data_IF_555897718023
#
_entry.id   IF_555897718023
#
_cell.length_a   1.000
_cell.length_b   1.000
_cell.length_c   1.000
_cell.angle_alpha   90.00
_cell.angle_beta   90.00
_cell.angle_gamma   90.00
#
_symmetry.space_group_name_H-M   'P 1'
#
loop_
_entity.id
_entity.type
_entity.pdbx_description
1 polymer ?
#
# COMPACT_ATOMS: atom_id res chain seq x y z
N UNK A 1 9.53 4.38 14.58
CA UNK A 1 10.88 4.21 14.30
C UNK A 1 10.33 2.87 14.24
N UNK A 2 10.47 1.40 12.99
CA UNK A 2 10.25 0.15 13.56
C UNK A 2 11.61 -0.51 13.52
N UNK A 3 11.68 -0.75 14.86
CA UNK A 3 13.04 -1.65 14.95
C UNK A 3 12.94 -3.15 14.20
N UNK A 4 13.56 -3.86 13.43
CA UNK A 4 13.64 -5.08 13.02
C UNK A 4 14.25 -5.67 13.88
N UNK A 5 13.55 -6.66 15.60
CA UNK A 5 14.76 -7.25 15.98
C UNK A 5 15.10 -8.46 15.44
N UNK A 6 16.16 -8.83 16.11
CA UNK A 6 16.58 -9.97 15.28
C UNK A 6 16.22 -11.03 16.14
N UNK A 7 16.02 -12.48 16.35
CA UNK A 7 16.47 -13.52 16.53
C UNK A 7 17.61 -14.41 16.12
N UNK A 8 17.86 -15.39 16.73
CA UNK A 8 18.72 -16.32 16.04
C UNK A 8 18.21 -17.27 14.89
N UNK A 9 16.44 -17.32 15.31
CA UNK A 9 16.19 -17.96 14.20
C UNK A 9 14.77 -17.08 13.22
N UNK A 10 14.93 -16.28 12.82
CA UNK A 10 14.09 -15.13 12.42
C UNK A 10 14.23 -13.57 12.83
N UNK A 11 13.20 -12.47 12.23
CA UNK A 11 13.23 -11.03 12.04
C UNK A 11 12.02 -11.15 13.02
N UNK A 12 11.43 -9.98 13.47
CA UNK A 12 10.00 -9.74 14.31
C UNK A 12 9.88 -8.40 13.29
N UNK A 13 8.91 -8.27 12.73
CA UNK A 13 8.55 -6.70 11.83
C UNK A 13 6.99 -6.99 13.02
N UNK A 14 7.24 -5.42 13.45
CA UNK A 14 5.68 -4.76 13.93
C UNK A 14 5.01 -3.86 13.55
N UNK A 15 3.89 -4.16 13.42
CA UNK A 15 3.05 -4.18 12.30
C UNK A 15 1.82 -3.22 13.21
N UNK A 16 1.41 -1.87 12.98
CA UNK A 16 0.06 -1.62 13.49
C UNK A 16 -1.03 -2.81 12.75
N UNK A 17 -2.20 -2.66 13.78
CA UNK A 17 -3.68 -2.82 13.44
C UNK A 17 -4.03 -2.73 12.31
N UNK A 18 -4.01 -3.40 11.14
CA UNK A 18 -5.14 -3.48 10.06
C UNK A 18 -3.98 -2.49 9.11
N UNK A 19 -2.44 -2.53 9.09
CA UNK A 19 -1.45 -1.84 8.33
C UNK A 19 -0.82 -2.31 7.63
N UNK A 20 0.38 -2.14 6.74
CA UNK A 20 1.60 -2.56 6.14
C UNK A 20 2.58 -2.31 6.52
N UNK A 21 3.69 -2.58 6.84
CA UNK A 21 4.84 -2.30 7.03
C UNK A 21 5.88 -3.32 5.99
N UNK A 22 6.78 -2.39 5.20
CA UNK A 22 7.95 -2.70 4.20
C UNK A 22 8.54 -3.44 4.96
N UNK A 23 9.19 -4.17 4.55
CA UNK A 23 10.70 -5.29 4.73
C UNK A 23 11.39 -5.25 3.05
N UNK A 24 12.36 -5.31 3.22
CA UNK A 24 13.39 -5.95 2.51
C UNK A 24 15.12 -6.19 3.00
N UNK A 25 15.04 -7.51 2.91
CA UNK A 25 15.94 -8.61 3.51
C UNK A 25 16.96 -9.28 3.16
N UNK A 26 18.29 -9.86 3.32
CA UNK A 26 19.28 -10.09 2.66
C UNK A 26 19.30 -11.86 2.77
N UNK A 27 18.19 -12.49 3.65
CA UNK A 27 18.02 -13.69 3.99
C UNK A 27 16.31 -14.09 3.45
N UNK A 28 16.48 -15.46 2.78
CA UNK A 28 15.28 -16.02 2.08
C UNK A 28 14.57 -16.41 4.04
N UNK A 29 13.02 -15.80 3.69
CA UNK A 29 12.15 -16.04 5.10
C UNK A 29 11.41 -16.92 5.07
N UNK A 30 10.21 -17.22 5.95
CA UNK A 30 9.12 -17.46 5.50
C UNK A 30 8.27 -17.11 6.81
N UNK A 31 6.53 -16.81 6.77
CA UNK A 31 5.70 -16.39 7.44
C UNK A 31 5.99 -17.49 8.81
N UNK A 32 5.52 -17.09 9.93
CA UNK A 32 5.40 -18.29 11.00
C UNK A 32 4.02 -18.76 11.13
N UNK A 33 3.91 -20.32 11.29
CA UNK A 33 2.72 -20.88 10.92
C UNK A 33 1.79 -19.96 11.79
N UNK A 34 2.09 -19.69 13.29
CA UNK A 34 1.17 -19.33 14.14
C UNK A 34 1.01 -17.96 14.33
N UNK A 35 1.58 -16.70 13.16
CA UNK A 35 0.91 -16.15 12.84
C UNK A 35 -0.11 -15.82 11.80
N UNK A 36 -1.63 -16.29 12.31
CA UNK A 36 -2.86 -16.31 11.77
C UNK A 36 -3.30 -15.36 11.06
N UNK A 37 -3.33 -14.33 11.79
CA UNK A 37 -3.77 -12.64 11.23
C UNK A 37 -3.06 -12.09 10.46
N UNK A 38 -1.41 -12.63 10.19
CA UNK A 38 -0.92 -11.64 9.35
C UNK A 38 -0.54 -12.83 7.85
N UNK A 39 -0.47 -11.76 6.58
CA UNK A 39 0.28 -12.24 4.92
C UNK A 39 1.40 -11.17 4.86
N UNK A 40 1.88 -11.68 3.86
CA UNK A 40 3.04 -11.08 3.40
C UNK A 40 2.29 -10.91 1.88
N UNK A 41 2.85 -9.86 1.29
CA UNK A 41 2.56 -9.88 0.15
C UNK A 41 3.91 -8.78 -1.05
N UNK A 42 3.78 -8.60 -2.23
CA UNK A 42 4.10 -7.78 -3.40
C UNK A 42 3.66 -7.53 -3.84
N UNK A 43 4.29 -6.47 -4.12
CA UNK A 43 3.83 -5.68 -5.81
C UNK A 43 3.66 -6.04 -6.59
N UNK A 44 2.62 -6.76 -7.60
CA UNK A 44 3.13 -7.10 -8.98
C UNK A 44 2.61 -6.04 -10.04
N UNK A 45 2.37 -5.18 -9.70
CA UNK A 45 1.79 -4.13 -10.51
C UNK A 45 1.77 -2.64 -10.22
N UNK A 46 2.01 -1.65 -10.98
CA UNK A 46 1.63 -0.11 -9.87
C UNK A 46 0.82 0.79 -11.50
N UNK A 47 -0.36 1.39 -11.00
CA UNK A 47 -0.50 2.45 -12.28
C UNK A 47 -0.43 3.74 -11.06
N UNK A 48 -1.39 4.57 -12.36
CA UNK A 48 -1.09 6.02 -11.74
C UNK A 48 -1.69 6.51 -10.36
N UNK A 49 -2.27 5.80 -9.80
CA UNK A 49 -3.46 5.31 -8.71
C UNK A 49 -3.64 4.77 -7.76
N UNK A 50 -2.95 3.39 -8.55
CA UNK A 50 -3.20 2.02 -7.86
C UNK A 50 -2.29 1.03 -7.64
N UNK A 51 -1.85 0.66 -7.00
CA UNK A 51 -1.30 -0.79 -6.68
C UNK A 51 -1.49 -1.74 -6.08
N UNK A 52 -1.80 -3.03 -7.32
CA UNK A 52 -2.14 -4.49 -7.30
C UNK A 52 -1.30 -5.15 -6.38
N UNK A 53 -1.51 -5.88 -5.40
CA UNK A 53 -0.55 -6.68 -4.06
C UNK A 53 -0.93 -8.24 -4.32
N UNK A 54 0.13 -9.11 -4.57
CA UNK A 54 0.41 -10.46 -5.02
C UNK A 54 0.68 -11.00 -3.60
N UNK A 55 -0.27 -11.90 -2.77
CA UNK A 55 0.18 -12.51 -1.75
C UNK A 55 0.85 -13.36 -1.91
N UNK A 56 2.40 -13.35 -1.01
CA UNK A 56 3.48 -14.31 -1.58
C UNK A 56 3.14 -15.72 0.04
N UNK A 57 2.77 -16.76 -0.46
CA UNK A 57 2.96 -18.04 0.07
C UNK A 57 3.76 -18.45 -0.03
N UNK A 58 4.38 -19.03 1.14
CA UNK A 58 5.27 -19.84 1.64
C UNK A 58 6.39 -19.04 2.00
N UNK A 59 7.86 -19.36 1.14
CA UNK A 59 8.96 -18.97 1.21
C UNK A 59 9.42 -17.84 0.17
N UNK A 60 9.68 -16.40 0.93
CA UNK A 60 10.03 -15.76 0.56
C UNK A 60 11.83 -15.43 0.31
N UNK A 61 11.64 -15.38 -1.33
CA UNK A 61 13.49 -15.14 -1.32
C UNK A 61 14.30 -14.30 -0.99
N UNK A 62 14.96 -14.11 -0.81
CA UNK A 62 16.00 -13.41 -0.29
C UNK A 62 16.52 -12.12 -1.12
N UNK A 63 16.21 -10.82 -0.70
CA UNK A 63 16.19 -9.55 -1.76
C UNK A 63 14.80 -9.41 -2.27
N UNK A 64 14.05 -9.97 -1.91
CA UNK A 64 12.36 -9.58 -2.32
C UNK A 64 11.37 -8.44 -1.44
N UNK A 65 11.49 -7.46 -2.85
CA UNK A 65 10.46 -6.52 -2.01
C UNK A 65 9.12 -6.93 -1.22
N UNK A 66 8.71 -6.66 -0.25
CA UNK A 66 7.66 -6.93 0.20
C UNK A 66 6.80 -5.91 1.38
N UNK A 67 5.38 -6.24 1.54
CA UNK A 67 4.57 -5.94 2.84
C UNK A 67 4.24 -6.89 3.71
N UNK A 68 4.68 -6.84 4.87
CA UNK A 68 3.94 -7.42 5.84
C UNK A 68 2.53 -6.66 6.00
N UNK A 69 1.42 -7.42 6.46
CA UNK A 69 0.21 -6.81 6.70
C UNK A 69 -0.10 -7.56 8.06
N UNK A 70 -0.77 -6.66 8.98
CA UNK A 70 -1.10 -7.32 10.12
C UNK A 70 -3.12 -6.97 10.02
N UNK A 71 -3.56 -8.44 9.84
CA UNK A 71 -5.16 -8.40 10.16
C UNK A 71 -6.03 -8.52 11.79
N UNK A 72 -4.99 -8.28 12.50
CA UNK A 72 -5.72 -8.26 13.96
C UNK A 72 -5.98 -6.83 14.19
N UNK A 73 -6.55 -7.06 15.20
CA UNK A 73 -7.19 -5.65 15.95
C UNK A 73 -6.58 -4.91 17.00
N UNK A 74 -5.06 -5.17 17.22
CA UNK A 74 -3.62 -4.48 18.08
C UNK A 74 -2.34 -4.77 17.34
N UNK A 75 -1.60 -3.78 17.34
CA UNK A 75 -0.32 -3.73 16.96
C UNK A 75 0.84 -5.14 17.43
N UNK A 76 1.11 -6.18 16.32
CA UNK A 76 2.03 -6.92 16.91
C UNK A 76 3.31 -7.05 16.25
N UNK A 77 4.58 -7.97 17.14
CA UNK A 77 5.35 -8.36 16.01
C UNK A 77 5.18 -9.20 15.48
N UNK A 78 5.31 -9.49 14.46
CA UNK A 78 4.80 -10.09 13.27
C UNK A 78 6.62 -11.21 13.24
N UNK A 79 6.76 -12.49 13.57
CA UNK A 79 7.92 -13.15 13.53
C UNK A 79 7.82 -13.91 11.92
N UNK A 80 9.13 -13.60 11.31
CA UNK A 80 9.43 -14.32 9.92
C UNK A 80 10.78 -15.18 10.21
N UNK A 81 10.42 -16.35 10.01
CA UNK A 81 11.90 -17.07 10.51
C UNK A 81 13.04 -17.07 8.85
N UNK A 82 13.98 -17.73 9.69
CA UNK A 82 15.19 -17.64 8.37
C UNK A 82 14.65 -18.81 7.56
N UNK A 83 14.53 -19.05 6.22
CA UNK A 83 14.70 -20.37 6.09
C UNK A 83 16.11 -20.37 4.96
N UNK A 84 16.24 -22.19 4.74
CA UNK A 84 17.11 -22.75 4.09
C UNK A 84 16.16 -23.30 2.83
N UNK A 85 15.12 -23.09 2.99
CA UNK A 85 14.57 -23.48 1.52
C UNK A 85 14.61 -22.36 0.37
N UNK A 86 14.92 -22.89 -0.91
CA UNK A 86 14.29 -22.48 -1.83
C UNK A 86 12.93 -22.28 -2.42
N UNK A 87 12.96 -21.08 -2.11
CA UNK A 87 11.87 -20.10 -2.93
C UNK A 87 12.09 -20.09 -4.47
N UNK A 88 10.41 -19.74 -4.75
CA UNK A 88 9.73 -19.62 -6.42
C UNK A 88 10.29 -18.43 -6.50
N UNK A 89 10.83 -17.68 -7.63
CA UNK A 89 10.80 -16.45 -8.07
C UNK A 89 9.52 -15.50 -7.34
N UNK A 90 9.42 -14.50 -6.99
CA UNK A 90 8.02 -13.79 -6.79
C UNK A 90 8.05 -12.51 -7.70
N UNK A 91 7.30 -12.54 -8.41
CA UNK A 91 7.00 -11.18 -9.29
C UNK A 91 6.65 -10.50 -8.75
N UNK A 92 7.52 -9.04 -8.42
CA UNK A 92 7.04 -8.27 -8.01
C UNK A 92 7.43 -6.98 -9.05
N UNK A 93 6.79 -6.08 -9.21
CA UNK A 93 6.39 -4.75 -10.01
C UNK A 93 8.34 -4.22 -10.29
N UNK A 94 8.60 -3.74 -11.15
CA UNK A 94 9.56 -3.26 -11.53
C UNK A 94 9.87 -1.76 -10.60
N UNK A 95 8.84 -1.07 -10.10
CA UNK A 95 8.71 0.12 -9.52
C UNK A 95 9.26 -0.33 -7.44
N UNK A 96 8.52 -1.30 -7.43
CA UNK A 96 8.53 -1.81 -6.19
C UNK A 96 10.26 -2.03 -5.65
N UNK A 97 10.85 -1.07 -4.80
CA UNK A 97 12.30 -1.33 -4.60
C UNK A 97 12.41 -1.57 -3.17
N UNK A 98 13.80 -2.16 -3.15
CA UNK A 98 14.06 -2.58 -1.51
C UNK A 98 15.70 -1.91 -1.63
N UNK A 99 16.08 -1.70 -0.07
CA UNK A 99 17.40 -1.33 0.29
C UNK A 99 17.63 -2.59 1.52
N UNK A 100 18.72 -2.74 1.40
CA UNK A 100 19.46 -3.70 2.86
C UNK A 100 20.19 -2.34 3.75
N UNK A 101 20.85 -0.77 3.33
CA UNK A 101 21.06 -0.39 3.89
C UNK A 101 20.33 0.91 3.79
N UNK A 102 20.26 2.27 4.94
CA UNK A 102 19.92 3.28 4.94
C UNK A 102 20.45 4.37 3.74
N UNK A 103 19.91 5.21 2.76
CA UNK A 103 19.78 5.75 1.97
C UNK A 103 19.45 6.70 1.45
N UNK A 104 19.62 7.97 1.10
CA UNK A 104 19.35 9.47 0.63
C UNK A 104 17.73 9.06 -0.19
N UNK A 105 16.71 9.40 -0.05
CA UNK A 105 15.44 9.39 -0.87
C UNK A 105 15.71 11.63 -1.52
N UNK A 106 16.03 11.55 -2.60
CA UNK A 106 15.57 12.46 -3.53
C UNK A 106 14.25 13.59 -3.24
N UNK A 107 13.56 14.56 -3.28
CA UNK A 107 12.51 15.18 -3.12
C UNK A 107 11.84 14.51 -5.05
N UNK A 108 10.67 14.00 -5.02
CA UNK A 108 10.36 13.63 -6.54
C UNK A 108 10.70 14.38 -7.66
N UNK A 109 10.88 14.44 -8.32
CA UNK A 109 11.06 15.12 -9.45
C UNK A 109 10.49 14.68 -11.12
N UNK A 110 11.64 14.67 -12.05
CA UNK A 110 11.74 13.59 -13.18
C UNK A 110 11.37 12.31 -12.73
N UNK A 111 11.66 11.72 -11.47
CA UNK A 111 11.21 10.55 -10.82
C UNK A 111 10.63 10.61 -9.76
N UNK A 112 9.45 9.65 -9.90
CA UNK A 112 8.55 10.06 -8.52
C UNK A 112 8.33 9.15 -7.35
N UNK A 113 8.98 9.24 -6.59
CA UNK A 113 9.53 8.51 -5.20
C UNK A 113 7.79 8.31 -4.41
N UNK A 114 7.64 7.54 -3.78
CA UNK A 114 6.68 7.04 -2.87
C UNK A 114 7.25 5.89 -1.68
N UNK A 115 6.20 6.48 -0.43
CA UNK A 115 6.73 5.65 0.50
C UNK A 115 5.56 4.99 1.18
N UNK A 116 5.45 3.61 1.82
CA UNK A 116 4.43 3.33 2.84
C UNK A 116 3.87 4.53 4.22
N UNK A 117 2.87 4.44 4.00
CA UNK A 117 2.33 5.02 5.52
C UNK A 117 0.94 4.47 5.64
N UNK A 118 1.53 3.12 6.16
CA UNK A 118 -0.02 2.35 7.08
C UNK A 118 -0.63 1.71 5.62
N UNK A 119 -1.53 2.05 4.94
CA UNK A 119 -2.14 1.78 4.24
C UNK A 119 -2.35 2.20 2.86
N UNK A 120 -1.46 3.10 2.37
CA UNK A 120 -1.32 3.67 1.35
C UNK A 120 0.29 4.27 0.79
N UNK A 121 0.67 4.12 -0.15
CA UNK A 121 2.21 5.02 -0.79
C UNK A 121 2.02 6.58 -0.90
N UNK A 122 2.53 7.01 0.19
CA UNK A 122 2.95 8.87 -0.26
C UNK A 122 3.42 9.18 -0.90
N UNK A 123 3.51 10.21 -1.88
CA UNK A 123 4.45 11.25 -2.70
C UNK A 123 5.34 11.75 -1.74
N UNK A 124 6.68 11.89 -2.31
CA UNK A 124 8.02 12.07 -1.51
C UNK A 124 8.29 13.41 -2.04
N UNK A 125 7.69 14.55 -1.05
CA UNK A 125 7.86 15.88 -1.36
C UNK A 125 9.35 17.12 -1.17
N UNK A 126 10.21 16.54 -0.04
CA UNK A 126 11.02 16.88 0.20
C UNK A 126 11.95 15.63 0.58
N UNK A 127 13.36 15.64 -0.11
CA UNK A 127 14.62 14.99 0.35
C UNK A 127 14.57 14.35 1.88
N UNK A 128 14.82 13.27 1.91
CA UNK A 128 14.93 12.64 3.07
C UNK A 128 16.14 11.29 2.99
N UNK A 129 15.88 10.33 4.75
CA UNK A 129 16.47 9.19 4.41
C UNK A 129 15.09 8.27 4.79
N UNK A 130 15.37 7.10 3.55
CA UNK A 130 14.70 5.77 3.92
C UNK A 130 15.98 4.98 5.00
N UNK A 131 15.43 4.29 5.77
CA UNK A 131 16.12 3.28 6.79
C UNK A 131 16.30 2.06 6.11
N UNK A 132 17.33 1.33 6.51
CA UNK A 132 17.57 0.06 5.78
C UNK A 132 16.34 -1.18 6.26
N UNK A 133 16.45 -1.77 5.18
CA UNK A 133 15.56 -2.87 4.93
C UNK A 133 13.91 -2.43 4.89
N UNK A 134 13.87 -1.11 4.20
CA UNK A 134 12.84 -0.88 3.34
C UNK A 134 12.43 -0.73 1.81
N UNK A 135 10.90 -0.73 1.58
CA UNK A 135 10.92 -0.73 0.32
C UNK A 135 10.12 0.63 -0.13
N UNK A 136 9.83 1.31 -1.29
CA UNK A 136 9.43 2.70 -2.04
C UNK A 136 9.03 1.97 -3.07
N UNK A 137 8.24 2.62 -3.71
CA UNK A 137 7.88 2.83 -5.30
C UNK A 137 8.54 3.55 -6.39
N UNK A 138 9.20 3.90 -7.09
CA UNK A 138 10.07 4.50 -7.91
C UNK A 138 9.57 4.43 -9.48
N UNK A 139 8.71 5.18 -9.39
CA UNK A 139 8.00 5.40 -10.64
C UNK A 139 8.46 7.00 -11.78
N UNK A 140 8.24 6.32 -13.41
CA UNK A 140 9.12 7.51 -14.23
C UNK A 140 8.09 8.49 -14.48
N UNK A 141 8.65 9.41 -14.76
CA UNK A 141 8.02 10.65 -14.74
C UNK A 141 6.72 10.73 -16.36
N UNK A 142 6.60 9.85 -16.68
CA UNK A 142 5.98 10.06 -17.84
C UNK A 142 4.62 9.54 -18.11
N UNK A 143 3.70 9.07 -16.64
CA UNK A 143 2.63 9.06 -16.08
C UNK A 143 2.07 10.14 -15.79
N UNK A 144 0.94 10.88 -15.97
CA UNK A 144 0.19 11.78 -15.70
C UNK A 144 0.82 11.69 -14.19
N UNK A 145 1.28 12.62 -13.89
CA UNK A 145 2.03 12.99 -12.17
C UNK A 145 0.74 14.03 -11.19
N UNK A 146 -0.27 12.93 -10.41
CA UNK A 146 -0.68 14.38 -10.06
C UNK A 146 -1.35 13.24 -8.75
N UNK A 147 -1.46 11.97 -8.38
CA UNK A 147 -1.55 11.37 -7.02
C UNK A 147 -0.51 11.56 -6.10
N UNK A 148 -1.41 12.47 -5.04
CA UNK A 148 -0.43 12.45 -3.69
C UNK A 148 -0.65 11.22 -3.09
N UNK A 149 -0.85 10.28 -3.39
CA UNK A 149 -1.08 9.16 -2.77
C UNK A 149 -1.60 7.82 -3.69
N UNK A 150 -0.42 6.70 -3.89
CA UNK A 150 -1.18 5.58 -4.64
C UNK A 150 -1.83 4.74 -3.18
N UNK A 151 -3.56 4.32 -3.44
CA UNK A 151 -3.85 3.35 -2.75
C UNK A 151 -3.59 1.68 -3.14
N UNK A 152 -3.68 0.80 -2.01
CA UNK A 152 -3.84 -0.25 -2.56
C UNK A 152 -5.43 -0.87 -3.63
N UNK A 153 -5.56 -1.31 -4.65
CA UNK A 153 -6.15 -1.72 -5.77
C UNK A 153 -6.32 -3.40 -5.56
N UNK A 154 -7.44 -3.85 -6.07
CA UNK A 154 -7.73 -5.30 -6.13
C UNK A 154 -8.19 -5.45 -4.72
N UNK A 155 -9.27 -7.18 -5.05
CA UNK A 155 -10.03 -7.99 -3.47
C UNK A 155 -8.20 -8.57 -3.20
N UNK A 156 -7.84 -7.68 -2.24
CA UNK A 156 -7.13 -8.34 -0.82
C UNK A 156 -7.60 -9.14 -0.11
N UNK A 157 -7.67 -9.94 -0.04
CA UNK A 157 -8.81 -11.21 0.44
C UNK A 157 -8.62 -10.88 2.19
N UNK A 158 -9.88 -9.99 2.27
CA UNK A 158 -10.13 -9.91 4.00
C UNK A 158 -9.29 -8.22 4.78
N UNK A 159 -9.06 -7.79 3.74
CA UNK A 159 -9.12 -6.43 3.48
C UNK A 159 -10.63 -5.54 2.64
N UNK A 160 -11.49 -5.25 3.40
CA UNK A 160 -12.61 -4.84 2.27
C UNK A 160 -11.70 -3.25 2.73
N UNK A 161 -10.62 -2.80 2.03
CA UNK A 161 -10.71 -1.43 1.29
C UNK A 161 -12.16 -0.73 0.56
N UNK A 162 -13.15 -0.39 1.18
CA UNK A 162 -14.33 0.19 0.68
C UNK A 162 -13.49 1.00 -0.56
N UNK A 163 -13.79 0.30 -1.82
CA UNK A 163 -13.35 0.92 -3.23
C UNK A 163 -14.09 2.28 -2.82
N UNK A 164 -13.70 3.51 -2.74
CA UNK A 164 -14.04 4.20 -3.04
C UNK A 164 -14.15 4.09 -4.66
N UNK A 165 -14.90 3.88 -5.33
CA UNK A 165 -15.45 3.52 -6.09
C UNK A 165 -16.05 5.24 -5.90
N UNK A 166 -15.75 6.18 -6.75
CA UNK A 166 -15.99 7.55 -6.58
C UNK A 166 -17.83 6.94 -6.62
N UNK A 167 -18.30 7.34 -5.58
CA UNK A 167 -19.23 6.85 -4.92
C UNK A 167 -20.37 7.67 -6.06
N UNK A 168 -20.38 7.38 -7.60
CA UNK A 168 -21.85 7.84 -7.90
C UNK A 168 -23.05 7.90 -7.01
N UNK A 169 -23.22 8.12 -5.84
CA UNK A 169 -23.85 8.79 -4.75
C UNK A 169 -24.51 9.57 -5.70
N UNK A 170 -25.75 9.73 -6.49
CA UNK A 170 -26.66 10.41 -7.06
C UNK A 170 -27.57 11.16 -6.24
N UNK A 171 -26.77 12.14 -5.26
CA UNK A 171 -27.20 12.45 -4.41
C UNK A 171 -27.74 14.13 -5.40
N UNK A 172 -28.52 14.54 -5.29
CA UNK A 172 -29.10 15.84 -5.71
C UNK A 172 -28.74 16.59 -4.36
N UNK A 173 -28.64 17.43 -4.81
CA UNK A 173 -28.75 18.69 -3.88
C UNK A 173 -28.92 20.00 -4.51
N UNK A 174 -29.82 20.73 -3.81
CA UNK A 174 -30.41 22.00 -4.43
C UNK A 174 -29.27 23.24 -4.44
N UNK A 175 -29.40 24.43 -4.90
CA UNK A 175 -28.56 25.35 -5.21
C UNK A 175 -28.13 26.17 -3.95
N UNK A 176 -28.66 25.67 -2.56
CA UNK A 176 -27.92 26.34 -1.21
C UNK A 176 -27.46 24.77 -0.46
N UNK A 177 -26.96 23.65 -0.95
CA UNK A 177 -26.28 22.71 -0.94
C UNK A 177 -26.77 21.60 -0.01
N UNK A 178 -28.31 21.27 -0.08
CA UNK A 178 -29.14 20.36 0.93
C UNK A 178 -29.26 19.55 0.27
N UNK A 179 -29.44 18.20 0.62
CA UNK A 179 -29.26 16.45 -0.28
C UNK A 179 -30.89 17.08 -0.15
N UNK A 180 -31.67 16.09 -1.56
CA UNK A 180 -32.39 16.07 -1.65
C UNK A 180 -32.71 15.06 -2.41
N UNK A 181 -33.94 14.50 -1.55
CA UNK A 181 -34.37 12.87 -1.60
C UNK A 181 -35.18 12.38 -2.16
N UNK A 182 -35.97 13.71 -2.68
CA UNK A 182 -36.86 13.46 -4.09
C UNK A 182 -36.90 14.67 -4.88
N UNK A 183 -36.60 14.76 -5.97
CA UNK A 183 -36.43 15.90 -6.76
C UNK A 183 -37.78 16.00 -7.61
N UNK A 184 -38.20 17.67 -7.71
CA UNK A 184 -39.46 18.16 -7.88
C UNK A 184 -38.74 19.14 -9.30
N UNK A 185 -39.43 19.75 -10.00
CA UNK A 185 -39.01 20.72 -11.00
C UNK A 185 -38.42 21.77 -10.42
N UNK A 186 -36.66 22.03 -11.12
CA UNK A 186 -36.22 22.71 -10.62
C UNK A 186 -34.70 22.53 -11.25
N UNK A 187 -33.55 22.98 -10.64
CA UNK A 187 -31.87 23.47 -10.86
C UNK A 187 -31.72 22.77 -9.70
N UNK A 188 -30.71 21.30 -10.15
CA UNK A 188 -30.35 20.78 -9.12
C UNK A 188 -28.31 20.67 -9.06
N UNK A 189 -27.98 20.41 -8.39
CA UNK A 189 -26.62 19.80 -8.29
C UNK A 189 -26.47 18.60 -7.96
N UNK A 190 -25.69 17.30 -9.25
CA UNK A 190 -25.66 16.05 -9.14
C UNK A 190 -24.16 15.29 -9.74
N UNK A 191 -23.37 15.12 -8.65
CA UNK A 191 -22.07 14.91 -8.97
C UNK A 191 -20.78 15.80 -9.74
N UNK A 192 -21.17 17.10 -8.66
CA UNK A 192 -20.93 18.67 -9.54
C UNK A 192 -20.91 19.56 -10.77
N UNK A 193 -21.85 18.46 -11.20
CA UNK A 193 -23.09 19.17 -12.27
C UNK A 193 -24.47 19.64 -12.27
N UNK A 194 -24.34 20.77 -12.89
CA UNK A 194 -25.71 21.52 -12.88
C UNK A 194 -26.68 20.65 -13.94
N UNK A 195 -28.04 20.17 -13.09
CA UNK A 195 -29.05 19.50 -14.06
C UNK A 195 -30.09 19.73 -13.72
N UNK A 196 -31.26 20.09 -14.88
CA UNK A 196 -32.42 20.74 -14.42
C UNK A 196 -33.86 19.83 -15.08
N UNK A 197 -34.32 19.71 -13.79
CA UNK A 197 -35.95 18.77 -13.72
C UNK A 197 -36.68 19.70 -14.00
N UNK A 198 -37.54 19.10 -15.56
CA UNK A 198 -38.51 19.73 -16.09
C UNK A 198 -40.01 19.27 -15.61
#
# INVERSE_FOLDING_TARGET
TVQANFDANGIFVEVPAGEFVSYYGSRTLILNEEETDAKVYTVSSVTNSEVVLSEIDGVIPAQTPMLVYNGGNSSKDILLNYSQLTGSPVQSAQEFKGTLVARNMPASAATNYYILNGTAFVYVKKAGTISANKCWLEIAENEPQNARQIVFGGDVTGISITNHEPLTINYLYDLNGRKVSKATKGVYIQNGKKIIIK
#
